data_IF_396717137801
#
_entry.id   IF_396717137801
#
_cell.length_a   1.000
_cell.length_b   1.000
_cell.length_c   1.000
_cell.angle_alpha   90.00
_cell.angle_beta   90.00
_cell.angle_gamma   90.00
#
_symmetry.space_group_name_H-M   'P 1'
#
loop_
_entity.id
_entity.type
_entity.pdbx_description
1 polymer ?
#
# COMPACT_ATOMS: atom_id res chain seq x y z
N UNK A 1 9.35 8.88 14.36
CA UNK A 1 9.03 10.09 13.75
C UNK A 1 7.96 10.18 12.71
N UNK A 2 7.57 9.18 11.97
CA UNK A 2 6.11 8.62 11.79
C UNK A 2 4.74 8.88 12.08
N UNK A 3 4.63 8.26 13.14
CA UNK A 3 3.50 8.10 13.91
C UNK A 3 3.04 9.38 14.21
N UNK A 4 3.28 10.28 14.08
CA UNK A 4 3.26 11.95 14.52
C UNK A 4 2.04 12.74 13.42
N UNK A 5 2.51 12.14 12.24
CA UNK A 5 2.13 12.30 10.77
C UNK A 5 1.27 11.31 10.69
N UNK A 6 0.60 10.14 10.89
CA UNK A 6 0.26 8.92 10.24
C UNK A 6 -1.19 9.18 9.60
N UNK A 7 -2.04 10.16 10.33
CA UNK A 7 -3.52 10.55 9.75
C UNK A 7 -3.44 11.54 9.21
N UNK A 8 -1.99 12.12 8.74
CA UNK A 8 -2.03 13.49 7.34
C UNK A 8 -1.20 13.10 6.27
N UNK A 9 -0.22 11.77 6.48
CA UNK A 9 0.71 11.14 6.08
C UNK A 9 0.48 11.36 4.21
N UNK A 10 -0.95 10.59 4.29
CA UNK A 10 -1.54 10.78 2.71
C UNK A 10 -1.85 11.72 2.43
N UNK A 11 -2.83 12.72 2.95
CA UNK A 11 -2.93 13.79 2.47
C UNK A 11 -1.50 14.49 2.04
N UNK A 12 -0.84 14.82 2.85
CA UNK A 12 0.51 15.58 2.39
C UNK A 12 1.21 14.93 1.41
N UNK A 13 1.09 13.20 1.25
CA UNK A 13 1.80 12.99 0.05
C UNK A 13 1.01 13.21 -1.14
N UNK A 14 -0.39 13.53 -1.35
CA UNK A 14 -1.03 13.27 -2.35
C UNK A 14 -1.05 14.99 -2.87
N UNK A 15 -0.93 15.86 -1.97
CA UNK A 15 -0.73 17.20 -1.98
C UNK A 15 0.91 17.78 -2.55
N UNK A 16 2.08 17.21 -2.25
CA UNK A 16 3.02 17.70 -2.17
C UNK A 16 3.45 16.93 -3.40
N UNK A 17 2.71 15.75 -3.64
CA UNK A 17 2.86 15.13 -5.42
C UNK A 17 2.42 15.81 -6.53
N UNK A 18 1.40 16.42 -5.88
CA UNK A 18 0.04 17.17 -6.64
C UNK A 18 -0.81 15.78 -7.34
N UNK A 19 -0.67 14.81 -6.18
CA UNK A 19 -1.47 13.53 -6.78
C UNK A 19 -0.86 12.46 -7.46
N UNK A 20 0.59 13.16 -7.78
CA UNK A 20 1.43 12.04 -9.11
C UNK A 20 2.02 10.63 -8.36
N UNK A 21 1.63 10.97 -7.12
CA UNK A 21 2.48 9.54 -6.13
C UNK A 21 1.22 8.52 -6.54
N UNK A 22 0.44 8.45 -7.22
CA UNK A 22 -0.75 6.98 -7.47
C UNK A 22 -0.69 6.86 -8.77
N UNK A 23 0.32 7.72 -9.84
CA UNK A 23 0.80 7.12 -11.46
C UNK A 23 1.98 6.50 -10.68
N UNK A 24 2.74 6.76 -9.93
CA UNK A 24 4.09 6.68 -9.76
C UNK A 24 4.06 5.32 -9.04
N UNK A 25 3.25 4.74 -8.25
CA UNK A 25 2.78 3.63 -7.68
C UNK A 25 2.04 2.68 -8.60
N UNK A 26 1.42 2.77 -9.46
CA UNK A 26 0.93 2.16 -10.91
C UNK A 26 2.18 2.05 -11.89
N UNK A 27 2.82 2.50 -11.82
CA UNK A 27 4.20 2.61 -12.59
C UNK A 27 5.21 1.63 -11.99
N UNK A 28 5.22 1.65 -10.45
CA UNK A 28 6.14 0.45 -9.61
C UNK A 28 5.31 -0.84 -9.77
N UNK A 29 4.40 -0.86 -9.65
CA UNK A 29 3.54 -2.18 -9.54
C UNK A 29 3.60 -2.81 -11.53
N UNK A 30 3.31 -1.88 -12.10
CA UNK A 30 3.62 -2.64 -13.82
C UNK A 30 4.70 -3.31 -13.72
N UNK A 31 5.98 -2.75 -13.45
CA UNK A 31 7.15 -3.02 -13.80
C UNK A 31 7.58 -4.71 -12.89
N UNK A 32 6.84 -4.93 -12.03
CA UNK A 32 6.44 -6.48 -11.18
C UNK A 32 6.15 -7.04 -12.45
N UNK A 33 5.97 -6.85 -13.32
CA UNK A 33 5.21 -7.77 -14.18
C UNK A 33 4.14 -9.51 -14.35
N UNK A 34 3.30 -8.92 -12.72
CA UNK A 34 2.42 -9.82 -12.32
C UNK A 34 1.46 -10.61 -12.94
N UNK A 35 1.73 -12.13 -13.12
CA UNK A 35 1.10 -12.53 -13.58
C UNK A 35 -0.46 -13.15 -12.50
N UNK A 36 -0.23 -12.87 -10.87
CA UNK A 36 -1.34 -13.21 -9.86
C UNK A 36 -1.15 -14.51 -9.43
N UNK A 37 -0.06 -15.27 -9.67
CA UNK A 37 0.24 -16.15 -9.19
C UNK A 37 1.44 -15.56 -7.88
N UNK A 38 1.96 -14.74 -8.01
CA UNK A 38 3.22 -14.23 -7.14
C UNK A 38 2.64 -13.55 -5.41
N UNK A 39 3.99 -13.91 -4.54
CA UNK A 39 3.82 -13.20 -3.53
C UNK A 39 4.12 -12.16 -3.03
N UNK A 40 4.03 -10.81 -3.19
CA UNK A 40 4.59 -9.68 -2.77
C UNK A 40 4.78 -9.29 -1.52
N UNK A 41 5.89 -8.61 -1.09
CA UNK A 41 6.37 -8.04 0.02
C UNK A 41 6.52 -6.33 -0.04
N UNK A 42 5.72 -6.21 0.87
CA UNK A 42 5.84 -4.11 0.60
C UNK A 42 6.72 -4.15 1.92
N UNK A 43 7.77 -3.34 1.59
CA UNK A 43 8.99 -3.50 2.98
C UNK A 43 8.49 -1.56 3.15
N UNK A 44 8.71 -1.54 4.28
CA UNK A 44 7.84 -0.04 4.84
C UNK A 44 6.88 0.40 4.39
N UNK A 45 5.70 -0.69 4.47
CA UNK A 45 4.67 -0.63 4.18
C UNK A 45 3.76 0.94 4.37
N UNK A 46 3.94 1.15 5.90
CA UNK A 46 3.38 2.63 6.83
C UNK A 46 1.37 2.10 6.30
N UNK A 47 0.95 2.80 5.44
CA UNK A 47 -0.63 3.16 5.64
C UNK A 47 -1.15 2.20 4.42
N UNK A 48 -0.52 0.86 4.12
CA UNK A 48 -0.63 0.60 2.42
C UNK A 48 -1.09 0.39 1.46
N UNK A 49 -1.16 1.65 1.27
CA UNK A 49 -1.44 2.38 -0.33
C UNK A 49 -1.06 1.66 -1.34
N UNK A 50 0.74 1.47 -1.16
CA UNK A 50 1.44 0.55 -2.59
C UNK A 50 0.78 -1.04 -2.16
N UNK A 51 0.98 -1.85 -0.78
CA UNK A 51 0.25 -2.65 -0.89
C UNK A 51 -1.19 -3.04 -1.97
N UNK A 52 -2.00 -2.35 -1.20
CA UNK A 52 -3.37 -1.52 -1.88
C UNK A 52 -3.41 -1.25 -3.21
N UNK A 53 -2.49 -1.01 -3.82
CA UNK A 53 -2.91 -0.30 -5.05
C UNK A 53 -1.92 -1.82 -5.70
N UNK A 54 -1.42 -2.32 -4.70
CA UNK A 54 -0.75 -3.75 -6.27
C UNK A 54 -1.87 -4.81 -5.97
N UNK A 55 -2.60 -4.96 -4.61
CA UNK A 55 -4.03 -5.83 -5.11
C UNK A 55 -4.96 -5.45 -6.07
N UNK A 56 -5.62 -4.27 -6.56
CA UNK A 56 -5.58 -3.53 -7.89
C UNK A 56 -5.21 -3.78 -9.03
N UNK A 57 -4.20 -4.21 -8.86
CA UNK A 57 -3.47 -4.11 -10.37
C UNK A 57 -4.66 -5.32 -11.14
N UNK A 58 -3.83 -5.84 -12.64
CA UNK A 58 -4.34 -6.22 -13.14
C UNK A 58 -3.68 -7.51 -14.14
N UNK A 59 -3.24 -8.47 -13.77
CA UNK A 59 -3.70 -9.31 -13.01
C UNK A 59 -3.31 -9.16 -11.67
N UNK A 60 -3.95 -8.67 -10.45
CA UNK A 60 -3.74 -9.00 -9.04
C UNK A 60 -2.93 -9.68 -8.49
N UNK A 61 -1.87 -9.61 -7.56
CA UNK A 61 -0.29 -10.71 -7.36
C UNK A 61 -1.96 -11.61 -6.20
N UNK A 62 -1.11 -12.80 -5.81
CA UNK A 62 -1.90 -14.03 -5.51
C UNK A 62 -2.30 -13.53 -3.65
N UNK A 63 -1.09 -12.71 -3.43
CA UNK A 63 -1.09 -12.34 -1.71
C UNK A 63 0.36 -11.19 -1.53
N UNK A 64 -0.56 -10.43 -0.94
CA UNK A 64 0.82 -9.21 -0.30
C UNK A 64 0.92 -9.51 0.92
N UNK A 65 2.40 -9.01 1.62
CA UNK A 65 2.81 -8.95 2.98
C UNK A 65 3.17 -7.31 3.32
N UNK A 66 2.81 -6.84 4.01
CA UNK A 66 3.27 -5.49 4.24
C UNK A 66 4.39 -5.63 5.51
N UNK A 67 5.59 -5.09 5.41
CA UNK A 67 6.25 -4.66 7.15
C UNK A 67 6.71 -3.53 7.18
N UNK A 68 6.56 -2.89 8.24
CA UNK A 68 6.75 -1.67 8.94
C UNK A 68 6.85 -1.65 10.33
N UNK A 69 8.11 -0.51 10.61
CA UNK A 69 8.35 -0.63 12.14
C UNK A 69 7.49 0.88 12.74
N UNK A 70 6.62 1.18 11.57
CA UNK A 70 5.81 2.28 12.23
C UNK A 70 4.36 1.80 12.73
N UNK A 71 4.21 1.30 13.67
CA UNK A 71 3.12 0.54 14.43
C UNK A 71 1.66 1.78 14.53
N UNK A 72 1.85 3.02 14.36
CA UNK A 72 0.30 3.74 14.29
C UNK A 72 0.30 3.77 12.42
N UNK A 73 1.47 3.59 12.03
CA UNK A 73 0.51 3.87 10.65
C UNK A 73 0.27 2.60 9.99
N UNK A 74 0.64 1.55 10.42
CA UNK A 74 0.01 0.06 10.38
C UNK A 74 -0.82 -0.07 10.81
N UNK A 75 -1.30 0.48 11.86
CA UNK A 75 -3.24 0.45 12.71
C UNK A 75 -4.08 1.58 11.55
N UNK A 76 -3.18 2.12 11.20
CA UNK A 76 -4.17 3.26 9.76
C UNK A 76 -4.20 2.03 8.24
N UNK A 77 -2.89 1.24 7.93
CA UNK A 77 -3.49 0.61 7.34
C UNK A 77 -4.05 -0.45 7.47
N UNK A 78 -4.31 -1.31 8.26
CA UNK A 78 -5.12 -2.39 8.81
C UNK A 78 -6.32 -1.65 8.75
N UNK A 79 -6.67 -0.57 8.99
CA UNK A 79 -8.19 0.18 8.48
C UNK A 79 -8.76 0.61 7.37
N UNK A 80 -8.02 0.79 6.43
CA UNK A 80 -8.11 0.79 5.17
C UNK A 80 -8.42 -0.93 4.58
N UNK A 81 -7.57 -1.45 4.91
CA UNK A 81 -7.46 -3.23 4.45
C UNK A 81 -8.83 -3.84 4.72
N UNK A 82 -9.09 -3.53 5.91
CA UNK A 82 -10.53 -3.64 5.96
C UNK A 82 -11.89 -3.33 5.57
N UNK A 83 -12.00 -1.84 5.17
CA UNK A 83 -12.30 -0.88 4.51
C UNK A 83 -12.72 -1.44 3.04
N UNK A 84 -11.39 -2.05 2.53
CA UNK A 84 -11.22 -2.27 1.23
C UNK A 84 -11.71 -3.22 0.66
N UNK A 85 -11.80 -4.47 1.73
CA UNK A 85 -12.20 -6.18 2.10
C UNK A 85 -11.05 -6.51 1.74
N UNK A 86 -9.73 -6.44 2.15
CA UNK A 86 -8.96 -7.03 1.49
C UNK A 86 -7.72 -7.38 2.76
N UNK A 87 -8.30 -8.19 3.21
CA UNK A 87 -7.91 -9.05 4.86
C UNK A 87 -7.44 -10.56 4.64
N UNK A 88 -8.33 -10.95 3.57
CA UNK A 88 -7.86 -12.56 2.90
C UNK A 88 -6.52 -12.58 2.35
N UNK A 89 -6.11 -11.67 1.62
CA UNK A 89 -5.33 -11.44 0.90
C UNK A 89 -4.09 -10.44 0.51
N UNK A 90 -4.20 -9.72 1.86
CA UNK A 90 -2.90 -8.70 2.31
C UNK A 90 -2.87 -9.05 3.72
N UNK A 91 -2.01 -8.99 4.52
CA UNK A 91 -1.59 -9.34 5.97
C UNK A 91 -0.26 -8.19 5.65
#
# INVERSE_FOLDING_TARGET
>A
MFDAIAGRYDFLNHLLSAGLDRRWRKRAIRTLALTGRERVLDLCTGTADLAIAALRSRPPPARVVGIDFACVMLQVGRKKIQRERMGDRLA
#
